data_IF_245318471154
#
_entry.id   IF_245318471154
#
_cell.length_a   1.000
_cell.length_b   1.000
_cell.length_c   1.000
_cell.angle_alpha   90.00
_cell.angle_beta   90.00
_cell.angle_gamma   90.00
#
_symmetry.space_group_name_H-M   'P 1'
#
loop_
_entity.id
_entity.type
_entity.pdbx_description
1 polymer ?
#
# COMPACT_ATOMS: atom_id res chain seq x y z
N UNK A 1 15.68 2.43 -6.90
CA UNK A 1 14.67 1.65 -6.65
C UNK A 1 13.71 1.79 -7.70
N UNK A 2 13.10 0.93 -8.66
CA UNK A 2 12.05 1.75 -9.28
C UNK A 2 10.80 1.13 -9.09
N UNK A 3 10.45 2.04 -8.48
CA UNK A 3 8.83 2.17 -7.85
C UNK A 3 8.34 3.49 -9.01
N UNK A 4 7.31 3.52 -9.14
CA UNK A 4 6.48 4.30 -10.06
C UNK A 4 5.68 5.75 -8.86
N UNK A 5 5.75 7.02 -9.12
CA UNK A 5 5.01 7.67 -8.22
C UNK A 5 3.49 7.32 -7.89
N UNK A 6 2.43 6.62 -8.98
CA UNK A 6 1.49 5.85 -8.57
C UNK A 6 1.52 4.68 -7.45
N UNK A 7 2.74 4.08 -7.19
CA UNK A 7 2.49 3.28 -6.36
C UNK A 7 3.30 3.77 -5.00
N UNK A 8 3.98 4.77 -5.26
CA UNK A 8 4.14 5.65 -3.62
C UNK A 8 2.78 6.32 -3.12
N UNK A 9 2.00 6.72 -4.29
CA UNK A 9 1.01 7.26 -3.49
C UNK A 9 0.28 6.29 -3.18
N UNK A 10 -0.11 5.23 -3.45
CA UNK A 10 -1.03 3.89 -3.28
C UNK A 10 -0.84 3.70 -1.54
N UNK A 11 1.10 3.54 -1.18
CA UNK A 11 1.48 3.15 -0.52
C UNK A 11 1.47 4.22 0.80
N UNK A 12 1.45 4.97 0.44
CA UNK A 12 0.86 6.27 1.23
C UNK A 12 -0.40 6.83 1.72
N UNK A 13 -1.79 6.35 0.64
CA UNK A 13 -2.67 6.52 1.02
C UNK A 13 -2.89 5.21 1.90
N UNK A 14 -2.75 3.75 1.96
CA UNK A 14 -3.38 2.75 2.76
C UNK A 14 -2.85 3.22 3.95
N UNK A 15 -1.78 3.56 3.88
CA UNK A 15 -0.59 4.42 5.46
C UNK A 15 -1.54 5.28 5.93
N UNK A 16 -2.11 5.86 5.61
CA UNK A 16 -3.15 7.04 6.14
C UNK A 16 -4.61 6.36 6.69
N UNK A 17 -4.74 5.74 5.64
CA UNK A 17 -6.29 5.48 5.77
C UNK A 17 -6.63 4.34 6.47
N UNK A 18 -5.44 3.04 6.50
CA UNK A 18 -5.09 1.76 7.31
C UNK A 18 -6.37 1.02 6.84
N UNK A 19 -6.71 0.88 6.14
CA UNK A 19 -7.51 0.37 4.74
C UNK A 19 -7.14 0.42 3.13
N UNK A 20 -7.53 -0.77 2.62
CA UNK A 20 -7.55 -0.83 1.38
C UNK A 20 -8.83 -0.27 0.32
N UNK A 21 -9.62 -0.24 0.83
CA UNK A 21 -10.98 0.10 0.43
C UNK A 21 -11.40 1.55 0.03
N UNK A 22 -10.34 2.36 1.30
CA UNK A 22 -10.77 3.99 1.47
C UNK A 22 -9.40 4.24 0.69
N UNK A 23 -8.32 3.92 0.50
CA UNK A 23 -7.42 4.30 0.15
C UNK A 23 -7.92 4.21 -1.50
N UNK A 24 -8.37 2.86 -2.09
CA UNK A 24 -8.84 2.97 -3.50
C UNK A 24 -9.89 4.18 -3.65
N UNK A 25 -10.61 4.32 -2.82
CA UNK A 25 -11.22 5.37 -3.10
C UNK A 25 -10.79 6.70 -2.92
N UNK A 26 -10.13 7.07 -1.96
CA UNK A 26 -9.57 8.59 -2.14
C UNK A 26 -8.51 8.68 -3.51
N UNK A 27 -7.99 7.37 -4.42
CA UNK A 27 -7.61 7.39 -5.31
C UNK A 27 -8.29 7.69 -6.17
N UNK A 28 -9.43 7.50 -5.82
CA UNK A 28 -10.67 7.09 -7.42
C UNK A 28 -9.99 5.94 -8.35
N UNK A 29 -9.96 4.74 -7.77
CA UNK A 29 -8.97 3.27 -8.34
C UNK A 29 -9.99 2.34 -7.56
N UNK A 30 -9.91 1.24 -8.65
CA UNK A 30 -10.42 0.22 -8.14
C UNK A 30 -9.58 -0.12 -6.58
N UNK A 31 -10.61 -1.67 -5.71
CA UNK A 31 -9.77 -2.01 -4.79
C UNK A 31 -8.44 -3.16 -5.51
N UNK A 32 -9.45 -3.50 -6.90
CA UNK A 32 -7.90 -4.75 -7.31
C UNK A 32 -6.30 -3.86 -8.20
N UNK A 33 -7.26 -2.69 -8.46
CA UNK A 33 -5.81 -1.84 -8.67
C UNK A 33 -4.69 -1.06 -7.89
N UNK A 34 -5.60 -0.98 -6.70
CA UNK A 34 -4.82 -0.63 -5.79
C UNK A 34 -4.11 -1.55 -4.97
N UNK A 35 -4.73 -3.11 -4.65
CA UNK A 35 -3.97 -3.89 -3.95
C UNK A 35 -3.03 -4.48 -5.18
N UNK A 36 -2.84 -4.48 -6.34
CA UNK A 36 -1.51 -4.79 -7.66
C UNK A 36 -0.96 -3.77 -7.37
N UNK A 37 -0.85 -2.34 -7.30
CA UNK A 37 -0.30 -1.75 -6.97
C UNK A 37 0.68 -1.45 -5.88
N UNK A 38 0.16 -1.90 -4.75
CA UNK A 38 1.00 -2.21 -3.50
C UNK A 38 1.55 -3.70 -3.44
N UNK A 39 1.29 -4.72 -4.11
CA UNK A 39 1.98 -6.22 -4.01
C UNK A 39 2.77 -5.54 -5.16
N UNK A 40 2.87 -4.98 -6.22
CA UNK A 40 4.29 -4.32 -7.08
C UNK A 40 5.01 -3.63 -6.00
N UNK A 41 4.81 -3.05 -5.51
CA UNK A 41 5.82 -2.10 -4.63
C UNK A 41 6.90 -3.39 -3.73
N UNK A 42 5.57 -3.90 -3.04
CA UNK A 42 6.44 -5.18 -1.88
C UNK A 42 6.72 -6.11 -2.52
N UNK A 43 7.05 -6.32 -3.66
CA UNK A 43 7.65 -7.31 -4.80
C UNK A 43 8.84 -6.10 -5.27
N UNK A 44 9.19 -5.02 -5.24
CA UNK A 44 10.34 -4.73 -5.54
C UNK A 44 11.16 -4.39 -4.54
N UNK A 45 10.73 -4.05 -3.45
CA UNK A 45 11.44 -4.34 -2.19
C UNK A 45 11.79 -6.10 -1.23
N UNK A 46 11.23 -6.86 -1.83
CA UNK A 46 11.18 -8.05 -1.61
C UNK A 46 10.47 -8.36 -0.17
N UNK A 47 9.62 -7.46 0.58
CA UNK A 47 9.33 -7.51 2.00
C UNK A 47 7.42 -7.23 1.82
N UNK A 48 7.36 -7.67 2.97
CA UNK A 48 5.90 -7.31 3.05
C UNK A 48 5.89 -5.75 3.97
N UNK A 49 5.10 -4.85 3.47
CA UNK A 49 5.37 -3.40 4.28
C UNK A 49 4.16 -3.28 5.47
N UNK A 50 3.40 -4.04 4.94
CA UNK A 50 1.80 -4.15 5.63
C UNK A 50 1.30 -4.92 6.47
N UNK A 51 1.18 -5.30 7.65
CA UNK A 51 0.33 -6.18 8.00
C UNK A 51 -1.25 -6.31 8.48
N UNK A 52 -1.87 -7.38 7.99
CA UNK A 52 -2.92 -7.74 7.45
C UNK A 52 -3.83 -8.19 8.75
N UNK A 53 -4.67 -7.37 9.36
CA UNK A 53 -5.90 -8.00 10.18
C UNK A 53 -7.44 -7.71 10.21
N UNK A 54 -7.82 -8.55 9.65
CA UNK A 54 -9.14 -9.07 9.02
C UNK A 54 -8.97 -7.58 7.69
N UNK A 55 -9.75 -6.73 7.70
CA UNK A 55 -9.68 -5.62 6.71
C UNK A 55 -9.26 -4.41 6.58
N UNK A 56 -8.05 -4.81 7.75
CA UNK A 56 -7.58 -3.40 7.94
C UNK A 56 -5.73 -3.52 7.81
N UNK A 57 -5.19 -2.84 6.85
CA UNK A 57 -3.54 -3.15 7.33
C UNK A 57 -2.77 -1.80 7.56
N UNK A 58 -2.01 -2.89 8.91
CA UNK A 58 -0.94 -2.07 9.51
C UNK A 58 0.37 -1.87 8.70
N UNK A 59 0.63 -0.72 8.94
CA UNK A 59 2.24 -0.74 8.37
C UNK A 59 2.99 -1.53 9.48
N UNK A 60 3.97 -2.48 9.07
CA UNK A 60 4.85 -3.18 9.94
C UNK A 60 5.90 -2.28 9.80
N UNK A 61 7.00 -2.73 10.56
CA UNK A 61 8.40 -2.07 10.71
C UNK A 61 8.99 -1.94 10.08
N UNK A 62 8.97 -2.41 8.67
CA UNK A 62 9.36 -2.18 7.36
C UNK A 62 8.91 -0.91 6.58
N UNK A 63 7.35 -1.43 6.82
CA UNK A 63 6.92 -0.22 6.04
C UNK A 63 7.14 1.36 7.13
N UNK A 64 6.85 1.16 8.02
CA UNK A 64 7.37 2.75 8.85
C UNK A 64 8.97 3.43 8.32
N UNK A 65 9.77 2.12 7.99
CA UNK A 65 11.18 2.71 8.16
C UNK A 65 10.76 2.93 6.21
N UNK A 66 10.06 2.95 5.65
CA UNK A 66 9.88 3.76 4.30
C UNK A 66 9.54 4.40 4.55
N UNK A 67 8.36 4.92 4.52
CA UNK A 67 7.74 6.10 5.07
C UNK A 67 8.23 7.15 5.61
#
# INVERSE_FOLDING_TARGET
MDFTLRQLEVFLAIAKAGNLTRAAQHLQMSQSAASGALKDLENQFGILLFDRTGKRLHLNEKGNQLR
#
